data_IF_220707492536
#
_entry.id   IF_220707492536
#
_cell.length_a   1.000
_cell.length_b   1.000
_cell.length_c   1.000
_cell.angle_alpha   90.00
_cell.angle_beta   90.00
_cell.angle_gamma   90.00
#
_symmetry.space_group_name_H-M   'P 1'
#
loop_
_entity.id
_entity.type
_entity.pdbx_description
1 polymer ?
#
# COMPACT_ATOMS: atom_id res chain seq x y z
N UNK A 1 -15.17 3.01 -6.22
CA UNK A 1 -15.10 1.64 -6.96
C UNK A 1 -16.53 1.58 -7.53
N UNK A 2 -16.75 1.55 -8.84
CA UNK A 2 -18.19 1.12 -9.32
C UNK A 2 -18.54 0.20 -9.05
N UNK A 3 -19.57 -0.35 -9.91
CA UNK A 3 -20.36 -1.90 -10.26
C UNK A 3 -19.35 -3.09 -11.47
N UNK A 4 -18.95 -2.21 -11.97
CA UNK A 4 -17.71 -2.64 -13.16
C UNK A 4 -16.87 -2.56 -12.85
N UNK A 5 -16.44 -1.36 -12.24
CA UNK A 5 -14.87 -1.89 -11.07
C UNK A 5 -14.87 -3.10 -10.64
N UNK A 6 -15.86 -3.15 -9.48
CA UNK A 6 -15.94 -4.89 -8.75
C UNK A 6 -16.28 -5.69 -9.47
N UNK A 7 -16.71 -5.59 -10.72
CA UNK A 7 -17.22 -7.01 -11.04
C UNK A 7 -15.57 -7.57 -12.03
N UNK A 8 -14.87 -6.12 -12.45
CA UNK A 8 -13.56 -6.48 -12.83
C UNK A 8 -12.95 -7.33 -12.23
N UNK A 9 -12.48 -6.42 -11.02
CA UNK A 9 -11.79 -6.77 -9.96
C UNK A 9 -11.80 -8.65 -9.63
N UNK A 10 -13.52 -9.14 -9.26
CA UNK A 10 -13.85 -10.32 -9.58
C UNK A 10 -13.29 -11.28 -10.32
N UNK A 11 -13.74 -10.59 -11.77
CA UNK A 11 -13.68 -11.26 -13.06
C UNK A 11 -12.03 -12.28 -13.40
N UNK A 12 -11.07 -11.09 -12.52
CA UNK A 12 -9.85 -11.03 -12.30
C UNK A 12 -9.13 -12.47 -12.15
N UNK A 13 -9.95 -12.47 -10.51
CA UNK A 13 -9.10 -13.00 -9.83
C UNK A 13 -9.96 -14.84 -10.03
N UNK A 14 -10.95 -14.87 -10.70
CA UNK A 14 -11.97 -15.98 -11.29
C UNK A 14 -10.68 -16.73 -12.51
N UNK A 15 -10.16 -15.90 -13.16
CA UNK A 15 -9.06 -16.04 -14.44
C UNK A 15 -7.62 -16.44 -14.17
N UNK A 16 -7.58 -15.86 -12.97
CA UNK A 16 -6.28 -16.07 -12.44
C UNK A 16 -6.31 -17.42 -11.81
N UNK A 17 -6.00 -18.61 -12.71
CA UNK A 17 -5.92 -20.00 -12.04
C UNK A 17 -4.93 -20.09 -10.37
N UNK A 18 -5.48 -21.24 -9.96
CA UNK A 18 -4.82 -21.57 -8.43
C UNK A 18 -3.16 -22.26 -9.04
N UNK A 19 -2.18 -21.29 -8.99
CA UNK A 19 -0.96 -21.74 -8.93
C UNK A 19 -0.62 -22.53 -7.55
N UNK A 20 0.68 -23.73 -7.34
CA UNK A 20 1.49 -23.80 -6.30
C UNK A 20 0.93 -23.29 -4.75
N UNK A 21 0.51 -21.73 -5.27
CA UNK A 21 1.37 -20.67 -4.07
C UNK A 21 -0.16 -21.25 -2.76
N UNK A 22 0.84 -21.22 -1.57
CA UNK A 22 0.00 -21.98 -0.15
C UNK A 22 -0.39 -20.07 -0.17
N UNK A 23 -1.79 -20.02 -0.01
CA UNK A 23 -3.11 -18.79 0.60
C UNK A 23 -2.91 -19.24 2.07
N UNK A 24 -3.35 -18.39 2.75
CA UNK A 24 -3.86 -18.82 4.26
C UNK A 24 -4.75 -17.88 4.69
N UNK A 25 -5.39 -17.84 5.79
CA UNK A 25 -6.45 -16.55 6.27
C UNK A 25 -6.27 -16.76 8.20
N UNK A 26 -6.26 -15.54 8.75
CA UNK A 26 -6.46 -15.37 9.71
C UNK A 26 -7.46 -14.53 10.19
N UNK A 27 -7.62 -14.62 11.44
CA UNK A 27 -8.43 -13.36 11.94
C UNK A 27 -7.56 -12.74 12.68
N UNK A 28 -7.41 -11.05 12.35
CA UNK A 28 -6.28 -10.46 13.38
C UNK A 28 -7.20 -9.51 14.24
N UNK A 29 -8.39 -8.97 13.89
CA UNK A 29 -9.43 -8.44 14.48
C UNK A 29 -10.82 -9.68 14.85
N UNK A 30 -11.04 -9.99 16.37
CA UNK A 30 -11.93 -10.56 16.64
C UNK A 30 -13.35 -9.85 16.45
N UNK A 31 -13.11 -8.94 17.49
CA UNK A 31 -14.71 -7.66 17.57
C UNK A 31 -15.20 -7.49 16.20
N UNK A 32 -14.31 -7.19 15.17
CA UNK A 32 -14.76 -6.39 13.77
C UNK A 32 -14.53 -7.82 12.76
N UNK A 33 -14.33 -9.05 13.48
CA UNK A 33 -14.29 -10.32 12.16
C UNK A 33 -13.72 -9.87 11.10
N UNK A 34 -12.30 -8.86 11.30
CA UNK A 34 -11.36 -8.62 10.22
C UNK A 34 -10.51 -9.61 10.15
N UNK A 35 -10.22 -10.00 8.86
CA UNK A 35 -9.26 -10.45 8.39
C UNK A 35 -7.85 -10.37 7.40
N UNK A 36 -7.08 -11.49 7.27
CA UNK A 36 -6.20 -10.89 6.42
C UNK A 36 -6.44 -12.66 5.79
N UNK A 37 -5.80 -12.15 4.37
CA UNK A 37 -5.06 -13.38 3.73
C UNK A 37 -3.46 -13.52 3.38
N UNK A 38 -2.77 -14.86 3.59
CA UNK A 38 -1.58 -14.42 3.80
C UNK A 38 -1.07 -15.48 2.51
N UNK A 39 -0.34 -14.51 1.41
CA UNK A 39 0.21 -15.65 0.61
C UNK A 39 2.10 -15.74 0.54
N UNK A 40 2.26 -16.69 0.58
CA UNK A 40 3.61 -17.44 1.06
C UNK A 40 4.46 -17.62 -0.31
N UNK A 41 5.49 -17.26 -1.11
CA UNK A 41 6.11 -17.67 -1.74
C UNK A 41 7.00 -18.30 -1.36
N UNK A 42 8.25 -18.38 -2.06
CA UNK A 42 9.63 -18.92 -1.58
C UNK A 42 10.45 -18.16 -0.80
N UNK A 43 9.63 -17.30 0.29
CA UNK A 43 10.15 -16.35 0.60
C UNK A 43 11.14 -17.04 1.90
N UNK A 44 12.59 -16.99 2.12
CA UNK A 44 13.25 -17.25 3.46
C UNK A 44 12.02 -17.00 4.45
N UNK A 45 12.75 -17.91 5.78
CA UNK A 45 12.31 -17.52 7.04
C UNK A 45 12.94 -16.36 7.52
N UNK A 46 13.98 -15.20 7.32
CA UNK A 46 14.10 -13.96 7.27
C UNK A 46 14.04 -13.32 6.35
N UNK A 47 13.38 -13.42 5.21
CA UNK A 47 12.61 -12.14 4.18
C UNK A 47 11.68 -11.50 4.54
N UNK A 48 11.69 -10.37 4.19
CA UNK A 48 10.21 -9.06 4.31
C UNK A 48 9.03 -9.77 4.31
N UNK A 49 8.36 -8.85 5.39
CA UNK A 49 6.88 -8.92 5.26
C UNK A 49 6.12 -8.09 4.41
N UNK A 50 5.37 -7.99 3.60
CA UNK A 50 4.70 -7.17 3.08
C UNK A 50 3.22 -6.92 3.41
N UNK A 51 2.96 -6.02 4.45
CA UNK A 51 1.33 -5.55 4.70
C UNK A 51 0.87 -4.74 3.73
N UNK A 52 -0.23 -5.17 3.04
CA UNK A 52 -0.93 -4.80 1.87
C UNK A 52 -1.97 -3.79 2.37
N UNK A 53 -2.41 -2.68 1.90
CA UNK A 53 -4.36 -2.64 2.14
C UNK A 53 -4.86 -2.05 0.88
N UNK A 54 -5.57 -2.45 0.50
CA UNK A 54 -6.27 -2.49 -0.83
C UNK A 54 -7.00 -0.84 -1.36
N UNK A 55 -7.55 -0.75 -2.34
CA UNK A 55 -8.37 0.85 -2.44
C UNK A 55 -9.84 0.24 -2.38
N UNK A 56 -10.74 1.64 -2.79
CA UNK A 56 -12.00 1.66 -2.85
C UNK A 56 -12.64 2.69 -2.20
N UNK A 57 -12.17 3.80 -2.44
CA UNK A 57 -12.20 5.09 -1.58
C UNK A 57 -12.87 5.03 -0.24
N UNK A 58 -11.60 4.16 0.61
CA UNK A 58 -12.93 3.75 2.09
C UNK A 58 -14.42 3.67 2.07
N UNK A 59 -14.71 2.73 1.23
CA UNK A 59 -16.22 2.61 0.78
C UNK A 59 -16.58 1.26 0.57
N UNK A 60 -15.64 0.74 -0.42
CA UNK A 60 -16.11 -0.59 -0.89
C UNK A 60 -14.43 -1.69 -0.74
N UNK A 61 -14.81 -2.29 -1.58
CA UNK A 61 -13.30 -3.55 -1.32
C UNK A 61 -13.27 -4.34 -0.83
N UNK A 62 -12.83 -5.61 -0.67
CA UNK A 62 -12.28 -6.45 -0.14
C UNK A 62 -10.89 -7.20 -0.06
N UNK A 63 -10.70 -7.53 0.64
CA UNK A 63 -8.91 -8.67 0.62
C UNK A 63 -9.25 -9.41 -0.54
N UNK A 64 -9.81 -10.65 -1.03
CA UNK A 64 -10.39 -11.77 -1.82
C UNK A 64 -10.43 -10.71 -2.94
N UNK A 65 -10.50 -9.78 -3.20
CA UNK A 65 -10.49 -9.18 -5.03
C UNK A 65 -8.99 -8.63 -5.13
N UNK A 66 -7.97 -9.15 -3.82
CA UNK A 66 -6.39 -8.32 -4.48
C UNK A 66 -5.79 -9.29 -4.15
N UNK A 67 -5.98 -10.51 -4.31
CA UNK A 67 -5.90 -12.19 -4.36
C UNK A 67 -4.44 -11.34 -5.73
N UNK A 68 -4.49 -11.23 -6.99
CA UNK A 68 -3.15 -10.77 -7.65
C UNK A 68 -2.17 -10.54 -7.30
N UNK A 69 -2.34 -9.50 -6.55
CA UNK A 69 -1.60 -8.56 -5.61
C UNK A 69 -0.72 -9.24 -4.71
N UNK A 70 -1.56 -10.18 -4.22
CA UNK A 70 -0.37 -10.84 -2.96
C UNK A 70 0.40 -12.27 -3.72
N UNK A 71 -0.38 -12.05 -4.44
CA UNK A 71 0.65 -13.40 -5.52
C UNK A 71 1.38 -12.96 -6.40
N UNK A 72 1.34 -11.53 -6.75
CA UNK A 72 2.35 -10.99 -7.63
C UNK A 72 3.58 -10.50 -6.44
N UNK A 73 3.12 -10.03 -5.19
CA UNK A 73 4.08 -9.82 -4.13
C UNK A 73 4.99 -10.86 -3.71
N UNK A 74 4.11 -12.15 -3.73
CA UNK A 74 4.71 -13.37 -3.07
C UNK A 74 5.84 -13.76 -3.87
N UNK A 75 5.73 -13.38 -5.38
CA UNK A 75 6.50 -14.11 -6.26
C UNK A 75 7.79 -13.46 -6.22
N UNK A 76 7.87 -12.20 -5.52
CA UNK A 76 9.16 -11.31 -5.49
C UNK A 76 9.66 -11.34 -4.35
N UNK A 77 9.29 -13.12 -3.84
CA UNK A 77 10.34 -13.28 -2.53
C UNK A 77 9.86 -12.74 -0.91
N UNK A 78 9.01 -12.23 -0.81
CA UNK A 78 8.27 -11.85 0.03
C UNK A 78 7.06 -12.74 0.53
N UNK A 79 6.75 -12.61 1.67
CA UNK A 79 5.36 -12.54 2.48
C UNK A 79 4.69 -12.05 2.36
N UNK A 80 3.70 -11.76 1.12
CA UNK A 80 2.53 -10.66 1.01
C UNK A 80 1.26 -11.22 2.03
N UNK A 81 0.75 -10.01 3.28
CA UNK A 81 -0.18 -10.06 3.98
C UNK A 81 -1.23 -9.07 3.51
N UNK A 82 -2.87 -9.33 2.78
CA UNK A 82 -3.27 -8.13 2.57
C UNK A 82 -4.51 -8.27 3.34
N UNK A 83 -4.77 -7.24 4.01
CA UNK A 83 -5.66 -6.89 5.41
C UNK A 83 -6.79 -6.27 4.77
N UNK A 84 -7.82 -6.72 5.46
CA UNK A 84 -9.84 -6.23 5.29
C UNK A 84 -9.33 -5.02 6.43
N UNK A 85 -10.11 -4.04 6.35
CA UNK A 85 -10.43 -2.78 7.11
C UNK A 85 -11.68 -2.59 6.91
N UNK A 86 -12.43 -2.03 8.16
CA UNK A 86 -13.78 -1.38 7.95
C UNK A 86 -14.12 -0.05 7.62
N UNK A 87 -15.20 0.10 6.69
CA UNK A 87 -15.42 0.80 5.65
C UNK A 87 -16.39 2.17 5.93
N UNK A 88 -16.81 2.87 5.75
CA UNK A 88 -17.78 4.11 5.39
C UNK A 88 -19.20 3.36 4.96
N UNK A 89 -20.26 3.39 5.76
CA UNK A 89 -20.55 4.14 6.35
C UNK A 89 -20.69 3.19 7.38
N UNK A 90 -19.98 2.39 8.03
CA UNK A 90 -20.28 1.35 8.85
C UNK A 90 -18.79 2.02 9.95
N UNK A 91 -17.46 2.66 9.44
CA UNK A 91 -16.79 2.87 10.10
C UNK A 91 -16.10 4.65 9.54
N UNK A 92 -16.04 5.02 10.67
CA UNK A 92 -14.83 6.55 10.07
C UNK A 92 -13.52 6.12 10.25
N UNK A 93 -12.49 7.06 9.50
CA UNK A 93 -11.41 7.33 9.20
C UNK A 93 -10.39 7.05 11.02
N UNK A 94 -10.95 7.35 11.43
CA UNK A 94 -10.19 6.84 13.09
C UNK A 94 -10.27 5.62 13.54
N UNK A 95 -11.83 4.98 13.33
CA UNK A 95 -12.06 3.00 12.93
C UNK A 95 -11.17 2.58 12.23
N UNK A 96 -11.03 3.23 10.69
CA UNK A 96 -10.21 2.63 9.43
C UNK A 96 -8.59 2.23 9.73
N UNK A 97 -8.13 3.50 10.29
CA UNK A 97 -7.00 3.75 10.75
C UNK A 97 -6.26 2.85 12.10
N UNK A 98 -7.15 2.60 12.79
CA UNK A 98 -7.14 1.61 14.11
C UNK A 98 -6.98 0.33 13.96
N UNK A 99 -8.01 0.11 12.70
CA UNK A 99 -8.05 -1.66 11.77
C UNK A 99 -6.47 -1.64 11.46
N UNK A 100 -5.96 -0.75 10.56
CA UNK A 100 -5.00 -0.65 10.09
C UNK A 100 -3.58 -1.06 10.94
N UNK A 101 -3.46 0.20 12.11
CA UNK A 101 -2.60 -0.44 13.40
C UNK A 101 -2.99 -2.01 13.78
N UNK A 102 -4.09 -2.24 13.86
CA UNK A 102 -4.34 -3.78 14.50
C UNK A 102 -3.67 -5.12 13.51
N UNK A 103 -3.96 -4.45 11.89
CA UNK A 103 -3.74 -5.29 11.39
C UNK A 103 -2.00 -5.59 10.91
N UNK A 104 -1.21 -4.39 11.44
CA UNK A 104 0.21 -3.83 11.64
C UNK A 104 0.42 -4.78 12.79
N UNK A 105 0.12 -4.50 13.40
CA UNK A 105 0.27 -5.38 15.34
C UNK A 105 0.21 -6.73 15.34
N UNK A 106 -1.05 -7.60 14.60
CA UNK A 106 -1.06 -8.51 14.25
C UNK A 106 0.39 -9.06 13.39
N UNK A 107 1.04 -8.40 12.43
CA UNK A 107 1.39 -8.97 11.66
C UNK A 107 3.26 -8.81 12.39
N UNK A 108 3.34 -8.14 13.19
CA UNK A 108 4.32 -8.05 13.94
C UNK A 108 4.99 -8.91 15.52
N UNK A 109 3.42 -9.66 15.36
CA UNK A 109 3.00 -10.95 16.74
C UNK A 109 3.25 -11.99 15.77
N UNK A 110 2.98 -12.27 14.65
CA UNK A 110 2.92 -13.24 13.86
C UNK A 110 3.99 -13.37 12.95
N UNK A 111 5.15 -12.53 12.60
CA UNK A 111 6.25 -12.63 12.32
C UNK A 111 7.36 -11.75 12.92
N UNK A 112 7.60 -12.62 14.24
CA UNK A 112 8.53 -11.38 15.70
C UNK A 112 10.42 -11.55 14.59
N UNK A 113 10.60 -10.44 14.74
CA UNK A 113 12.45 -10.00 13.98
C UNK A 113 12.18 -9.96 12.43
N UNK A 114 10.62 -9.83 11.56
CA UNK A 114 10.72 -9.80 10.54
C UNK A 114 10.76 -8.11 10.11
N UNK A 115 11.72 -7.74 8.98
CA UNK A 115 11.50 -6.67 8.49
C UNK A 115 10.31 -6.57 7.78
N UNK A 116 9.12 -4.77 8.16
CA UNK A 116 7.80 -5.12 7.48
C UNK A 116 8.25 -3.71 6.22
N UNK A 117 7.55 -4.34 5.23
CA UNK A 117 7.37 -3.18 3.80
C UNK A 117 5.29 -2.91 4.03
N UNK A 118 4.72 -1.90 4.36
CA UNK A 118 4.17 -1.24 4.27
C UNK A 118 3.49 -0.87 2.79
N UNK A 119 2.49 -1.47 2.12
CA UNK A 119 2.28 -1.49 0.89
C UNK A 119 0.31 -1.09 0.38
N UNK A 120 0.14 -0.54 -0.38
CA UNK A 120 -1.10 -0.48 -0.73
C UNK A 120 -1.19 0.60 -2.15
N UNK A 121 -2.70 0.48 -2.43
CA UNK A 121 -3.14 1.13 -3.68
C UNK A 121 -4.11 2.00 -3.29
N UNK A 122 -4.26 3.45 -3.83
CA UNK A 122 -5.48 4.17 -3.69
C UNK A 122 -5.38 4.80 -2.18
N UNK A 123 -6.59 4.32 -1.32
CA UNK A 123 -7.34 4.43 -0.46
C UNK A 123 -6.38 3.87 0.64
N UNK A 124 -5.92 2.58 0.20
CA UNK A 124 -5.30 1.95 1.14
C UNK A 124 -4.12 2.28 0.69
N UNK A 125 -3.14 2.73 -0.56
CA UNK A 125 -1.63 3.20 -0.26
C UNK A 125 -2.10 4.59 0.77
N UNK A 126 -3.21 5.38 0.97
CA UNK A 126 -3.12 5.99 2.21
C UNK A 126 -3.08 5.68 3.51
N UNK A 127 -3.59 4.89 4.14
CA UNK A 127 -3.69 4.25 5.15
C UNK A 127 -2.43 3.11 5.59
N UNK A 128 -1.61 2.76 4.21
CA UNK A 128 -0.36 2.16 4.52
C UNK A 128 0.74 3.90 4.85
N UNK A 129 0.39 4.79 3.93
CA UNK A 129 1.17 6.20 3.95
C UNK A 129 1.58 6.30 5.40
N UNK A 130 0.08 6.51 5.85
CA UNK A 130 -0.09 6.71 7.74
C UNK A 130 0.09 6.20 8.23
N UNK A 131 0.54 4.48 8.20
CA UNK A 131 0.77 3.25 9.35
C UNK A 131 2.52 3.80 9.22
N UNK A 132 3.32 3.60 7.89
CA UNK A 132 4.51 3.80 7.83
C UNK A 132 5.04 5.15 8.15
N UNK A 133 4.66 6.39 8.15
CA UNK A 133 5.07 7.47 9.03
C UNK A 133 4.53 7.35 10.31
N UNK A 134 3.51 7.35 10.89
CA UNK A 134 3.42 7.78 12.61
C UNK A 134 4.12 6.76 13.30
N UNK A 135 4.47 4.99 12.71
CA UNK A 135 4.70 3.89 13.46
C UNK A 135 6.50 4.19 13.46
N UNK A 136 6.87 5.29 12.58
CA UNK A 136 8.64 4.96 12.55
C UNK A 136 9.02 6.18 13.74
N UNK A 137 8.03 6.99 13.73
CA UNK A 137 8.83 8.05 14.68
C UNK A 137 9.30 7.50 16.05
N UNK A 138 10.68 8.21 16.34
CA UNK A 138 11.68 7.73 17.12
C UNK A 138 12.90 7.05 16.93
N UNK A 139 13.14 6.49 15.23
CA UNK A 139 14.02 6.71 14.81
C UNK A 139 14.02 4.68 14.98
N UNK A 140 13.85 3.77 15.77
CA UNK A 140 13.46 2.17 15.67
C UNK A 140 11.91 1.99 15.75
N UNK A 141 12.03 1.45 14.07
CA UNK A 141 10.87 0.52 13.82
C UNK A 141 11.18 -0.50 13.17
N UNK A 142 10.38 -1.44 13.19
CA UNK A 142 10.53 -2.84 11.95
C UNK A 142 10.23 -2.67 10.62
N UNK A 143 9.94 -1.61 10.30
CA UNK A 143 9.03 -1.29 9.42
C UNK A 143 10.26 -0.49 7.92
N UNK A 144 10.73 -0.99 7.20
CA UNK A 144 11.65 -0.54 6.54
C UNK A 144 11.27 0.09 5.26
N UNK A 145 10.12 -0.19 4.44
CA UNK A 145 9.73 0.92 2.98
C UNK A 145 8.15 0.80 3.48
N UNK A 146 8.01 1.76 2.13
CA UNK A 146 6.60 1.89 1.78
C UNK A 146 6.26 2.30 0.35
N UNK A 147 5.48 1.33 0.15
CA UNK A 147 5.34 1.38 -1.40
C UNK A 147 3.67 1.41 -2.35
N UNK A 148 3.11 2.96 -2.24
CA UNK A 148 2.37 3.31 -2.88
C UNK A 148 1.68 3.48 -4.05
N UNK A 149 1.06 3.01 -4.19
CA UNK A 149 0.27 2.96 -5.76
C UNK A 149 -1.14 3.65 -5.78
N UNK A 150 -0.80 4.96 -6.75
CA UNK A 150 -1.66 5.81 -6.84
C UNK A 150 -2.22 6.02 -5.49
N UNK A 151 -1.56 6.53 -4.51
CA UNK A 151 -1.95 7.19 -3.18
C UNK A 151 -2.41 8.50 -3.11
N UNK A 152 -3.46 8.74 -2.64
CA UNK A 152 -4.02 10.10 -1.79
C UNK A 152 -3.47 10.87 -0.64
N UNK A 153 -2.18 11.33 -0.89
CA UNK A 153 -1.33 11.84 0.39
C UNK A 153 -1.94 13.64 0.72
N UNK A 154 -2.00 14.21 -0.01
CA UNK A 154 -2.65 16.08 0.21
C UNK A 154 -3.92 16.27 -0.58
N UNK A 155 -4.76 15.36 0.10
CA UNK A 155 -5.95 15.95 -0.94
C UNK A 155 -7.01 16.83 0.14
N UNK A 156 -6.26 17.51 1.24
CA UNK A 156 -7.09 18.73 1.76
C UNK A 156 -7.48 20.13 1.06
N UNK A 157 -8.07 20.67 1.14
CA UNK A 157 -9.96 20.55 0.85
C UNK A 157 -10.28 19.05 0.60
N UNK A 158 -11.32 19.03 0.97
CA UNK A 158 -11.82 17.35 0.10
C UNK A 158 -12.77 17.89 -0.73
N UNK A 159 -12.88 17.04 -2.03
CA UNK A 159 -13.59 18.02 -3.13
C UNK A 159 -15.09 16.54 -3.30
N UNK A 160 -15.09 15.76 -2.43
CA UNK A 160 -16.29 14.75 -1.98
C UNK A 160 -16.73 14.86 -0.62
N UNK A 161 -18.51 14.65 -0.98
CA UNK A 161 -18.85 15.30 0.79
C UNK A 161 -18.66 14.14 1.17
N UNK A 162 -18.84 13.21 1.13
CA UNK A 162 -18.24 11.89 1.66
C UNK A 162 -17.72 12.08 2.37
N UNK A 163 -15.97 12.49 2.06
CA UNK A 163 -14.75 12.51 2.53
C UNK A 163 -14.79 13.91 3.86
N UNK A 164 -16.08 14.60 3.74
CA UNK A 164 -16.46 15.42 5.02
C UNK A 164 -16.39 14.92 6.36
N UNK A 165 -17.38 13.58 5.82
CA UNK A 165 -18.17 12.60 6.99
C UNK A 165 -17.01 11.58 7.60
N UNK A 166 -16.19 11.05 6.60
CA UNK A 166 -15.62 9.96 7.24
C UNK A 166 -14.29 10.41 7.70
N UNK A 167 -13.85 11.75 7.16
CA UNK A 167 -12.13 12.34 7.78
C UNK A 167 -12.70 12.91 9.07
N UNK A 168 -14.46 13.48 8.95
CA UNK A 168 -14.44 14.56 10.76
C UNK A 168 -13.98 13.75 11.98
N UNK A 169 -13.92 14.42 13.16
CA UNK A 169 -14.50 15.96 12.73
C UNK A 169 -12.92 16.78 12.43
N UNK A 170 -13.78 18.28 12.01
CA UNK A 170 -12.60 19.13 11.53
C UNK A 170 -11.82 19.15 12.41
N UNK A 171 -11.05 18.98 13.13
CA UNK A 171 -9.69 18.93 13.98
C UNK A 171 -9.05 18.12 13.74
N UNK A 172 -9.45 16.99 13.50
CA UNK A 172 -8.96 15.61 12.76
C UNK A 172 -8.46 15.77 11.13
N UNK A 173 -8.92 16.74 10.23
CA UNK A 173 -8.52 16.93 8.91
C UNK A 173 -7.01 16.98 8.49
N UNK A 174 -6.27 17.71 9.46
CA UNK A 174 -4.73 18.11 9.34
C UNK A 174 -4.19 16.33 9.33
N UNK A 175 -4.63 15.19 10.62
CA UNK A 175 -4.25 14.07 10.84
C UNK A 175 -4.55 13.07 9.55
N UNK A 176 -5.22 13.21 8.87
CA UNK A 176 -5.49 12.64 7.58
C UNK A 176 -4.63 12.78 6.84
N UNK A 177 -3.89 13.38 6.51
CA UNK A 177 -2.91 13.95 5.57
C UNK A 177 -1.57 13.53 5.76
N UNK A 178 -1.07 12.62 4.67
CA UNK A 178 -0.21 11.73 5.14
C UNK A 178 0.90 13.08 4.88
N UNK A 179 1.17 13.84 4.25
CA UNK A 179 1.96 15.16 3.96
C UNK A 179 2.31 15.72 5.27
N UNK A 180 1.33 15.77 5.71
CA UNK A 180 1.47 17.12 7.21
C UNK A 180 1.79 16.16 8.15
N UNK A 181 1.95 14.30 8.17
CA UNK A 181 2.48 14.10 9.30
C UNK A 181 4.18 13.65 9.36
N UNK A 182 4.72 13.93 7.88
CA UNK A 182 6.04 13.54 7.85
C UNK A 182 6.89 14.14 8.93
N UNK A 183 8.01 13.54 8.98
CA UNK A 183 8.75 13.95 9.99
C UNK A 183 10.27 13.01 9.37
N UNK A 184 11.73 13.23 9.95
CA UNK A 184 13.25 12.75 9.60
C UNK A 184 12.92 11.50 9.67
N UNK A 185 12.63 10.45 10.39
CA UNK A 185 12.63 8.86 10.96
C UNK A 185 11.46 7.91 9.63
N UNK A 186 11.09 8.92 8.87
CA UNK A 186 9.95 8.05 7.98
C UNK A 186 11.14 7.16 7.18
N UNK A 187 10.22 5.66 6.80
CA UNK A 187 11.07 4.66 6.15
C UNK A 187 11.11 5.25 4.51
N UNK A 188 12.47 4.66 3.97
CA UNK A 188 12.14 5.03 2.31
C UNK A 188 10.89 4.46 1.82
N UNK A 189 10.59 5.54 0.87
CA UNK A 189 9.31 5.10 0.25
C UNK A 189 9.41 4.94 -1.45
N UNK A 190 8.83 4.16 -2.38
CA UNK A 190 8.54 3.69 -3.43
C UNK A 190 7.18 4.92 -3.80
N UNK A 191 6.95 5.19 -4.50
CA UNK A 191 5.56 5.78 -4.82
C UNK A 191 5.85 6.08 -6.16
N UNK A 192 4.30 5.26 -6.82
CA UNK A 192 4.09 4.75 -8.58
C UNK A 192 2.80 5.24 -8.63
N UNK A 193 2.56 5.98 -9.72
CA UNK A 193 1.22 7.03 -10.22
C UNK A 193 1.32 6.82 -11.83
N UNK A 194 0.03 6.58 -12.17
CA UNK A 194 0.09 6.58 -13.66
C UNK A 194 -0.26 7.90 -14.10
N UNK A 195 0.28 8.38 -15.50
CA UNK A 195 0.04 9.65 -15.89
C UNK A 195 -1.10 10.33 -16.29
N UNK A 196 -2.02 9.03 -16.57
CA UNK A 196 -3.29 9.32 -16.75
C UNK A 196 -4.41 8.62 -15.64
N UNK A 197 -3.99 9.20 -14.53
CA UNK A 197 -4.91 8.95 -13.48
C UNK A 197 -5.56 10.05 -13.21
N UNK A 198 -6.75 10.04 -13.41
CA UNK A 198 -8.00 11.06 -13.23
C UNK A 198 -8.78 10.84 -11.82
N UNK A 199 -8.21 9.68 -11.08
CA UNK A 199 -9.27 9.79 -10.11
C UNK A 199 -8.49 10.19 -8.95
N UNK A 200 -7.13 9.97 -9.11
CA UNK A 200 -6.01 10.11 -7.85
C UNK A 200 -5.11 11.18 -8.62
N UNK A 201 -4.87 12.46 -8.53
CA UNK A 201 -3.77 13.77 -9.48
C UNK A 201 -2.47 12.85 -8.83
N UNK A 202 -1.57 12.75 -9.86
CA UNK A 202 -0.25 12.68 -9.61
C UNK A 202 0.51 13.26 -9.13
N UNK A 203 0.00 14.69 -8.85
CA UNK A 203 0.52 15.77 -7.61
C UNK A 203 0.26 15.24 -6.23
N UNK A 204 -0.45 14.17 -6.04
CA UNK A 204 -0.18 13.40 -4.55
C UNK A 204 1.00 12.93 -4.40
N UNK A 205 1.25 12.01 -5.58
CA UNK A 205 2.74 11.49 -4.73
C UNK A 205 4.09 12.31 -5.13
N UNK A 206 3.65 13.28 -5.93
CA UNK A 206 5.39 14.75 -6.51
C UNK A 206 4.67 15.24 -4.66
N UNK A 207 3.51 15.61 -4.20
CA UNK A 207 3.88 16.43 -3.03
C UNK A 207 4.46 15.63 -1.79
N UNK A 208 4.27 13.97 -1.36
CA UNK A 208 4.75 12.84 -0.53
C UNK A 208 5.93 13.44 -0.85
N UNK A 209 6.50 13.09 -2.03
CA UNK A 209 7.98 12.56 -2.54
C UNK A 209 9.02 14.01 -2.35
N UNK A 210 8.56 15.39 -2.62
CA UNK A 210 9.28 16.62 -2.27
C UNK A 210 9.33 16.51 -0.89
N UNK A 211 8.49 16.33 -0.20
CA UNK A 211 8.13 16.59 1.49
C UNK A 211 8.95 15.58 1.88
N UNK A 212 9.12 14.29 1.56
CA UNK A 212 10.19 13.61 1.80
C UNK A 212 11.64 13.66 2.14
N UNK A 213 12.20 13.81 0.67
CA UNK A 213 13.13 14.65 0.20
C UNK A 213 13.96 16.10 1.18
N UNK A 214 12.86 17.08 1.47
CA UNK A 214 13.29 18.29 1.98
C UNK A 214 13.47 18.24 3.52
N UNK A 215 13.32 16.91 3.86
CA UNK A 215 13.47 16.32 5.26
C UNK A 215 14.41 15.76 5.81
N UNK A 216 15.42 15.37 4.01
CA UNK A 216 16.54 14.27 4.73
C UNK A 216 16.03 13.04 4.21
N UNK A 217 15.08 12.63 3.88
CA UNK A 217 14.39 11.13 3.67
C UNK A 217 14.65 10.83 2.27
N UNK A 218 14.26 9.07 2.07
CA UNK A 218 14.80 8.33 0.43
C UNK A 218 13.31 8.22 0.55
N UNK A 219 13.44 8.67 -1.07
CA UNK A 219 11.72 8.44 -1.92
C UNK A 219 12.27 8.37 -3.08
N UNK A 220 11.78 7.36 -3.81
CA UNK A 220 11.80 6.99 -5.57
C UNK A 220 10.33 7.47 -5.82
N UNK A 221 10.41 7.70 -6.98
CA UNK A 221 9.11 8.49 -7.52
C UNK A 221 8.66 8.02 -8.83
N UNK A 222 8.29 6.97 -9.32
CA UNK A 222 7.34 6.75 -10.90
C UNK A 222 6.44 7.11 -11.72
N UNK A 223 6.43 7.60 -12.48
CA UNK A 223 5.01 7.62 -13.15
C UNK A 223 5.26 6.98 -14.53
N UNK A 224 4.14 6.34 -14.75
CA UNK A 224 3.87 5.47 -16.13
C UNK A 224 2.89 6.32 -17.06
N UNK A 225 3.73 6.68 -18.03
CA UNK A 225 2.66 7.70 -18.65
C UNK A 225 1.61 6.97 -19.71
N UNK A 226 1.29 5.53 -20.07
CA UNK A 226 -0.04 5.03 -20.69
C UNK A 226 -0.78 4.25 -19.23
N UNK A 227 -0.85 4.67 -17.84
CA UNK A 227 -1.26 4.43 -16.80
C UNK A 227 -2.45 5.12 -16.49
N UNK A 228 -2.95 4.66 -16.49
CA UNK A 228 -4.91 5.40 -15.06
C UNK A 228 -4.57 4.47 -13.94
N UNK A 229 -5.47 5.19 -12.85
CA UNK A 229 -5.69 4.92 -12.04
C UNK A 229 -5.80 2.90 -11.63
N UNK A 230 -6.55 2.62 -12.10
CA UNK A 230 -6.78 0.96 -12.48
C UNK A 230 -5.95 0.48 -13.08
N UNK A 231 -5.34 1.13 -13.97
CA UNK A 231 -4.36 -0.30 -14.90
C UNK A 231 -3.03 0.12 -13.97
N UNK A 232 -2.68 0.44 -13.41
CA UNK A 232 -1.62 0.57 -12.65
C UNK A 232 -1.85 -0.50 -11.74
N UNK A 233 -2.22 -0.51 -10.70
CA UNK A 233 -2.80 -1.83 -10.50
C UNK A 233 -2.74 -3.52 -10.57
N UNK A 234 -2.96 -2.84 -12.01
CA UNK A 234 -3.43 -3.99 -13.21
C UNK A 234 -2.72 -4.79 -13.37
N UNK A 235 -1.18 -4.16 -13.16
CA UNK A 235 -0.24 -4.47 -13.71
C UNK A 235 0.52 -5.32 -12.92
N UNK A 236 -0.02 -5.95 -11.98
CA UNK A 236 0.55 -7.15 -10.63
C UNK A 236 -0.79 -8.45 -11.32
N UNK A 237 -1.38 -8.53 -12.16
CA UNK A 237 -2.07 -9.41 -12.74
C UNK A 237 -1.40 -10.60 -13.60
N UNK A 238 -1.10 -12.03 -13.62
CA UNK A 238 -0.25 -12.76 -14.26
C UNK A 238 0.20 -12.61 -15.45
N UNK A 239 -0.54 -12.09 -16.17
CA UNK A 239 -0.20 -12.16 -17.60
C UNK A 239 0.49 -10.75 -18.25
N UNK A 240 -0.08 -9.94 -17.11
CA UNK A 240 0.93 -8.04 -17.37
C UNK A 240 1.83 -8.43 -16.59
N UNK A 241 2.07 -9.17 -15.85
CA UNK A 241 3.91 -9.18 -14.59
C UNK A 241 4.58 -9.81 -15.58
N UNK A 242 5.05 -10.55 -16.73
CA UNK A 242 6.19 -10.63 -17.31
C UNK A 242 6.60 -9.55 -17.81
N UNK A 243 6.56 -8.38 -18.29
CA UNK A 243 6.68 -7.66 -18.97
C UNK A 243 6.04 -5.70 -18.07
N UNK A 244 5.92 -5.82 -17.03
CA UNK A 244 5.11 -4.85 -16.57
C UNK A 244 6.57 -3.97 -15.48
N UNK A 245 6.74 -2.35 -15.87
CA UNK A 245 7.82 -2.10 -15.68
C UNK A 245 7.09 -1.79 -13.77
N UNK A 246 6.08 -1.52 -13.76
CA UNK A 246 5.49 -1.86 -12.12
C UNK A 246 5.95 -3.01 -11.13
N UNK A 247 5.58 -3.94 -11.77
CA UNK A 247 6.45 -5.20 -10.97
C UNK A 247 8.16 -4.85 -10.93
N UNK A 248 8.33 -4.58 -11.92
CA UNK A 248 10.15 -4.80 -11.52
C UNK A 248 10.78 -3.59 -10.99
N UNK A 249 9.85 -2.05 -11.06
CA UNK A 249 10.16 -1.27 -9.88
C UNK A 249 10.01 -1.80 -8.50
N UNK A 250 8.67 -2.16 -8.19
CA UNK A 250 8.86 -3.08 -6.68
C UNK A 250 9.51 -4.05 -6.28
N UNK A 251 9.83 -5.04 -7.15
CA UNK A 251 11.34 -5.83 -6.92
C UNK A 251 12.51 -5.31 -7.06
N UNK A 252 12.34 -4.23 -7.81
CA UNK A 252 14.23 -3.63 -7.63
C UNK A 252 14.47 -2.97 -6.48
N UNK A 253 12.99 -2.15 -5.97
CA UNK A 253 12.70 -1.34 -4.26
C UNK A 253 12.88 -2.60 -3.50
N UNK A 254 12.35 -3.75 -3.44
CA UNK A 254 12.67 -4.83 -1.99
C UNK A 254 13.70 -5.17 -2.30
N UNK A 255 14.10 -5.82 -3.74
CA UNK A 255 15.87 -6.08 -3.51
C UNK A 255 16.44 -4.71 -2.32
N UNK A 256 16.68 -4.13 -2.84
CA UNK A 256 17.47 -3.10 -2.38
C UNK A 256 17.43 -2.35 -0.89
N UNK A 257 15.96 -2.99 -0.28
CA UNK A 257 15.73 -2.52 1.15
C UNK A 257 16.21 -3.96 1.97
N UNK A 258 16.21 -5.00 1.30
CA UNK A 258 17.50 -5.83 1.87
C UNK A 258 18.95 -6.07 1.75
N UNK A 259 19.24 -5.05 0.92
CA UNK A 259 20.87 -4.90 0.44
C UNK A 259 21.50 -3.63 0.84
N UNK A 260 20.20 -2.96 1.47
CA UNK A 260 20.60 -1.68 2.19
C UNK A 260 21.03 -0.72 1.03
N UNK A 261 20.53 -0.81 -0.10
CA UNK A 261 21.28 0.36 -1.27
C UNK A 261 20.18 0.80 -1.91
N UNK A 262 19.12 1.32 -1.09
CA UNK A 262 18.21 2.19 -1.70
C UNK A 262 18.72 3.93 -2.19
N UNK A 263 19.41 4.49 -1.63
CA UNK A 263 20.05 5.38 -1.69
C UNK A 263 21.36 5.34 -3.04
N UNK A 264 21.28 4.15 -3.16
CA UNK A 264 22.09 3.80 -4.96
C UNK A 264 20.95 3.47 -6.08
N UNK A 265 19.65 3.16 -5.61
CA UNK A 265 18.76 2.46 -6.55
C UNK A 265 18.61 4.42 -6.64
N UNK A 266 18.10 5.13 -5.77
CA UNK A 266 18.01 6.44 -6.15
C UNK A 266 18.99 7.09 -6.99
N UNK A 267 20.22 7.27 -7.31
CA UNK A 267 20.78 7.97 -8.10
C UNK A 267 21.02 6.97 -9.24
N UNK A 268 20.79 5.59 -9.20
CA UNK A 268 20.56 4.88 -10.23
C UNK A 268 19.97 5.49 -11.11
N UNK A 269 18.00 5.91 -10.95
CA UNK A 269 17.24 6.19 -11.38
C UNK A 269 16.87 7.63 -12.24
N UNK A 270 18.00 8.43 -12.07
CA UNK A 270 18.84 9.38 -11.90
C UNK A 270 19.14 9.88 -13.55
N UNK A 271 19.85 8.66 -13.75
CA UNK A 271 20.87 8.97 -14.79
C UNK A 271 20.07 8.10 -16.12
#
# INVERSE_FOLDING_TARGET
MNALEHAGLLAINSVEFPGPMRSMQALFCREHQLMVDIYDGDASADGLVTLFFYGGNWQSGHRSQYRFVGEALARLGVTAVVADYRKWPVARFADTYQDANEALDWVLTEYPGREIVLAGHSAGAHLAGLLAINRSLGGWSPIKGFIGLAGPYYFYPFSESMHWHYFGPAWQYPSSQPVWQLHSDVPSMLLLHGANDHRVRRGQSKALYERVLGLGGLAIRRVYENLGHAELILECVRWRRPHSFVIEDIARYLNALTTHSVAEMERELWR
#
